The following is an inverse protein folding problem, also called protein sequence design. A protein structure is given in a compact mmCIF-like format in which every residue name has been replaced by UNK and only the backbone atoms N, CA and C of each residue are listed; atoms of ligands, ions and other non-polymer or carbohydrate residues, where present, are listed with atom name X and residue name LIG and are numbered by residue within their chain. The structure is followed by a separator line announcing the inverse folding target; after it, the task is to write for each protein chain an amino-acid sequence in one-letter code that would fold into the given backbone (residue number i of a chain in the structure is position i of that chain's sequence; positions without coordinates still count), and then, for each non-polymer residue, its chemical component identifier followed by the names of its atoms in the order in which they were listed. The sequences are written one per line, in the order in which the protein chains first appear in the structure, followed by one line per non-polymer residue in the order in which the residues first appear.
data_IF_439890014331
#
_entry.id   IF_439890014331
#
_cell.length_a   1.000
_cell.length_b   1.000
_cell.length_c   1.000
_cell.angle_alpha   90.00
_cell.angle_beta   90.00
_cell.angle_gamma   90.00
#
_symmetry.space_group_name_H-M   'P 1'
#
loop_
_entity.id
_entity.type
_entity.pdbx_description
1 polymer ?
#
# COMPACT_ATOMS: atom_id res chain seq x y z
N UNK A 1 24.03 -24.89 12.65
CA UNK A 1 23.97 -23.66 12.38
C UNK A 1 23.85 -23.48 10.69
N UNK A 2 22.66 -23.42 10.47
CA UNK A 2 22.28 -23.19 8.89
C UNK A 2 21.62 -21.93 8.52
N UNK A 3 22.50 -20.84 7.85
CA UNK A 3 22.12 -19.81 7.20
C UNK A 3 21.13 -19.93 5.91
N UNK A 4 19.98 -19.41 6.41
CA UNK A 4 18.94 -19.40 5.30
C UNK A 4 19.41 -17.88 4.36
N UNK A 5 19.70 -18.20 3.59
CA UNK A 5 20.15 -16.66 2.43
C UNK A 5 18.73 -16.24 1.74
N UNK A 6 18.21 -15.05 2.40
CA UNK A 6 17.02 -14.88 0.99
C UNK A 6 17.61 -14.14 -0.12
N UNK A 7 16.89 -14.72 -0.69
CA UNK A 7 17.41 -13.84 -1.85
C UNK A 7 16.06 -12.66 -2.78
N UNK A 8 16.55 -11.86 -2.54
CA UNK A 8 15.40 -10.53 -2.70
C UNK A 8 15.05 -10.73 -4.35
N UNK A 9 14.09 -11.04 -4.60
CA UNK A 9 13.97 -10.89 -6.04
C UNK A 9 12.71 -9.05 -5.45
N UNK A 10 13.29 -8.10 -6.19
CA UNK A 10 13.06 -6.81 -6.44
C UNK A 10 12.27 -6.96 -8.18
N UNK A 11 10.62 -7.11 -8.37
CA UNK A 11 10.07 -6.49 -9.05
C UNK A 11 9.77 -5.10 -8.82
N UNK A 12 10.20 -3.92 -10.27
CA UNK A 12 10.44 -2.89 -10.31
C UNK A 12 9.37 -2.71 -11.34
N UNK A 13 7.77 -2.29 -10.81
CA UNK A 13 6.89 -1.82 -11.80
C UNK A 13 7.33 -0.41 -12.33
N UNK A 14 7.51 -0.32 -13.39
CA UNK A 14 8.02 1.19 -14.17
C UNK A 14 6.60 1.59 -14.51
N UNK A 15 6.70 2.86 -13.61
CA UNK A 15 5.28 3.80 -14.32
C UNK A 15 5.51 4.20 -15.57
N UNK A 16 4.90 3.74 -16.46
CA UNK A 16 4.56 4.70 -17.82
C UNK A 16 3.51 6.20 -17.59
N UNK A 17 4.85 7.02 -17.51
CA UNK A 17 3.86 8.47 -17.85
C UNK A 17 4.13 8.69 -19.18
N UNK A 18 1.84 8.64 -18.92
CA UNK A 18 1.49 9.65 -20.53
C UNK A 18 1.90 10.90 -20.63
N UNK A 19 2.86 10.77 -20.93
CA UNK A 19 3.82 12.32 -21.87
C UNK A 19 2.93 12.72 -22.86
N UNK A 20 1.72 13.39 -22.54
CA UNK A 20 1.51 13.66 -24.29
C UNK A 20 2.49 13.95 -25.34
N UNK A 21 2.48 13.44 -26.66
CA UNK A 21 3.01 13.43 -28.00
C UNK A 21 2.98 14.80 -28.44
N UNK A 22 3.99 15.63 -28.15
CA UNK A 22 4.38 16.92 -28.81
C UNK A 22 5.61 16.19 -30.05
N UNK A 23 4.77 16.67 -31.48
CA UNK A 23 5.67 16.48 -32.82
C UNK A 23 6.89 16.94 -32.71
N UNK A 24 7.79 16.16 -32.96
CA UNK A 24 9.45 16.70 -33.31
C UNK A 24 10.02 15.89 -33.96
N UNK A 25 10.30 16.09 -35.31
CA UNK A 25 10.74 15.72 -36.34
C UNK A 25 12.36 15.52 -36.13
N UNK A 26 13.25 14.39 -36.16
CA UNK A 26 14.75 14.39 -36.36
C UNK A 26 15.86 13.47 -35.39
N UNK A 27 15.51 12.23 -36.59
CA UNK A 27 17.01 11.71 -36.45
C UNK A 27 18.09 11.71 -35.49
N UNK A 28 18.33 10.84 -34.56
CA UNK A 28 19.61 9.67 -34.12
C UNK A 28 19.87 8.51 -34.82
N UNK A 29 20.91 8.11 -34.72
CA UNK A 29 21.57 7.02 -35.52
C UNK A 29 21.94 6.19 -34.66
N UNK A 30 21.15 4.95 -35.37
CA UNK A 30 20.91 3.58 -35.10
C UNK A 30 22.70 3.22 -34.85
N UNK A 31 22.70 3.15 -33.47
CA UNK A 31 23.94 1.82 -32.80
C UNK A 31 23.61 0.36 -32.87
N UNK A 32 23.76 -0.55 -33.38
CA UNK A 32 23.00 -1.73 -33.22
C UNK A 32 24.30 -2.54 -32.22
N UNK A 33 24.07 -2.58 -31.42
CA UNK A 33 24.53 -3.81 -30.34
C UNK A 33 23.79 -4.15 -29.25
N UNK A 34 22.34 -4.13 -29.29
CA UNK A 34 21.15 -4.81 -28.56
C UNK A 34 21.32 -6.33 -28.37
N UNK A 35 21.94 -6.43 -27.03
CA UNK A 35 21.62 -7.80 -26.28
C UNK A 35 20.76 -8.08 -26.30
N UNK A 36 19.63 -8.83 -26.81
CA UNK A 36 17.95 -9.30 -26.12
C UNK A 36 18.09 -9.12 -24.86
N UNK A 37 17.51 -8.15 -24.41
CA UNK A 37 16.76 -8.20 -22.91
C UNK A 37 15.93 -9.97 -22.67
N UNK A 38 15.77 -10.22 -23.69
CA UNK A 38 14.10 -10.72 -23.96
C UNK A 38 14.64 -12.46 -23.22
N UNK A 39 15.90 -12.69 -23.15
CA UNK A 39 16.61 -14.25 -23.03
C UNK A 39 16.62 -14.34 -20.89
N UNK A 40 16.51 -13.11 -20.45
CA UNK A 40 16.75 -12.87 -19.46
C UNK A 40 15.61 -13.61 -18.14
N UNK A 41 14.66 -13.13 -18.69
CA UNK A 41 13.03 -13.68 -18.34
C UNK A 41 12.23 -13.78 -19.43
N UNK A 42 12.06 -15.26 -18.92
CA UNK A 42 11.05 -15.81 -20.54
C UNK A 42 9.71 -15.30 -19.91
N UNK A 43 8.60 -14.53 -20.30
CA UNK A 43 7.46 -13.93 -20.07
C UNK A 43 6.84 -15.54 -20.19
N UNK A 44 5.76 -15.74 -19.10
CA UNK A 44 5.11 -16.82 -18.64
C UNK A 44 3.64 -16.50 -20.18
N UNK A 45 3.85 -17.78 -20.47
CA UNK A 45 2.37 -17.65 -22.11
C UNK A 45 1.45 -17.95 -21.06
N UNK A 46 0.27 -17.06 -21.25
CA UNK A 46 -0.72 -16.64 -19.85
C UNK A 46 -1.78 -16.61 -20.93
N UNK A 47 -1.80 -16.78 -22.13
CA UNK A 47 -2.46 -16.95 -23.50
C UNK A 47 -3.82 -18.29 -23.05
N UNK A 48 -3.26 -19.12 -22.49
CA UNK A 48 -4.03 -20.27 -22.32
C UNK A 48 -4.77 -20.46 -21.01
N UNK A 49 -4.69 -19.64 -20.28
CA UNK A 49 -5.51 -19.98 -18.79
C UNK A 49 -6.73 -18.79 -18.74
N UNK A 50 -7.81 -19.21 -18.81
CA UNK A 50 -9.12 -18.21 -18.26
C UNK A 50 -8.46 -17.14 -16.99
N UNK A 51 -8.71 -16.00 -17.20
CA UNK A 51 -8.35 -15.63 -16.12
C UNK A 51 -9.33 -15.63 -15.36
N UNK A 52 -9.72 -15.42 -14.20
CA UNK A 52 -10.96 -15.95 -13.43
C UNK A 52 -11.44 -14.15 -13.10
N UNK A 53 -13.09 -14.27 -13.04
CA UNK A 53 -13.82 -13.41 -13.34
C UNK A 53 -13.12 -12.18 -11.88
N UNK A 54 -12.82 -11.09 -12.40
CA UNK A 54 -12.05 -10.34 -11.19
C UNK A 54 -13.06 -9.20 -10.79
N UNK A 55 -14.33 -9.50 -11.16
CA UNK A 55 -15.97 -8.46 -10.78
C UNK A 55 -16.54 -9.02 -9.63
N UNK A 56 -15.90 -9.96 -8.84
CA UNK A 56 -16.34 -10.35 -7.62
C UNK A 56 -14.99 -10.54 -6.99
N UNK A 57 -15.24 -10.65 -5.50
CA UNK A 57 -14.30 -10.57 -4.50
C UNK A 57 -13.59 -12.50 -4.76
N UNK A 58 -11.91 -12.26 -4.40
CA UNK A 58 -11.48 -13.79 -4.21
C UNK A 58 -11.64 -14.43 -3.24
N UNK A 59 -11.54 -15.84 -3.18
CA UNK A 59 -11.83 -16.88 -2.11
C UNK A 59 -11.50 -16.61 -1.08
N UNK A 60 -10.48 -15.99 -1.01
CA UNK A 60 -10.03 -15.78 1.16
C UNK A 60 -10.45 -14.47 1.74
N UNK A 61 -10.62 -14.84 2.85
CA UNK A 61 -11.13 -13.99 3.90
C UNK A 61 -9.91 -12.91 3.90
N UNK A 62 -10.74 -11.98 4.12
CA UNK A 62 -9.22 -10.58 4.36
C UNK A 62 -9.08 -9.98 5.80
N UNK A 63 -7.88 -10.04 6.01
CA UNK A 63 -6.90 -9.79 7.68
C UNK A 63 -6.38 -8.06 7.38
N UNK A 64 -6.61 -7.45 7.68
CA UNK A 64 -5.21 -6.41 8.19
C UNK A 64 -4.80 -6.24 9.57
N UNK A 65 -3.44 -5.50 9.44
CA UNK A 65 -2.97 -5.42 10.68
C UNK A 65 -2.12 -3.97 10.51
N UNK A 66 -2.07 -3.02 11.40
CA UNK A 66 -1.26 -1.60 11.82
C UNK A 66 0.17 -2.35 12.15
N UNK A 67 1.11 -1.80 11.04
CA UNK A 67 2.85 -2.09 12.03
C UNK A 67 3.58 -0.33 11.93
N UNK A 68 4.29 -0.25 12.75
CA UNK A 68 5.23 0.60 12.71
C UNK A 68 6.93 -0.16 12.25
N UNK A 69 7.41 0.29 11.74
CA UNK A 69 8.67 -0.36 10.84
C UNK A 69 9.67 1.04 10.81
N UNK A 70 10.81 0.50 11.88
CA UNK A 70 12.52 1.64 11.69
C UNK A 70 13.25 1.39 11.13
N UNK A 71 14.04 2.18 10.08
CA UNK A 71 14.97 2.17 9.65
C UNK A 71 15.77 2.83 10.42
N UNK A 72 17.02 2.31 11.23
CA UNK A 72 17.80 2.61 11.81
C UNK A 72 19.07 3.16 10.83
N UNK A 73 19.02 2.59 9.93
CA UNK A 73 20.35 3.09 8.50
C UNK A 73 19.98 4.73 8.18
N UNK A 74 18.40 5.42 8.08
CA UNK A 74 18.21 6.65 8.01
C UNK A 74 17.92 7.52 8.56
N UNK A 75 18.47 8.69 8.81
CA UNK A 75 18.12 9.91 9.33
C UNK A 75 16.88 10.40 8.91
N UNK A 76 15.53 11.14 9.75
CA UNK A 76 14.49 11.73 9.07
C UNK A 76 14.98 12.90 9.78
N UNK A 77 14.93 14.05 9.42
CA UNK A 77 14.94 15.62 10.18
C UNK A 77 12.95 16.03 10.36
N UNK A 78 12.53 15.24 9.86
CA UNK A 78 11.22 15.59 10.33
C UNK A 78 10.51 15.19 11.30
N UNK A 79 10.95 13.85 12.29
CA UNK A 79 11.02 13.49 13.29
C UNK A 79 11.98 13.72 14.27
N UNK A 80 13.28 14.06 13.32
CA UNK A 80 14.68 14.00 14.43
C UNK A 80 14.83 13.05 14.81
N UNK A 81 14.90 11.82 14.17
CA UNK A 81 15.13 10.52 14.26
C UNK A 81 15.19 9.40 13.84
N UNK A 82 15.40 8.38 13.24
CA UNK A 82 15.48 6.74 12.84
C UNK A 82 14.43 7.21 11.82
N UNK A 83 14.29 6.77 10.26
CA UNK A 83 13.20 6.88 9.89
C UNK A 83 12.47 6.17 10.01
N UNK A 84 11.27 6.27 10.47
CA UNK A 84 9.51 5.42 11.14
C UNK A 84 9.10 5.33 9.98
N UNK A 85 8.16 4.76 9.54
CA UNK A 85 6.60 4.07 8.48
C UNK A 85 5.62 3.78 9.51
N UNK A 86 4.60 4.46 9.69
CA UNK A 86 3.38 3.56 10.17
C UNK A 86 3.02 3.27 9.09
N UNK A 87 2.89 1.47 8.73
CA UNK A 87 2.65 0.81 7.87
C UNK A 87 1.28 -0.40 8.03
N UNK A 88 0.23 -0.04 6.68
CA UNK A 88 -0.84 -1.39 6.64
C UNK A 88 -0.68 -2.21 5.73
N UNK A 89 -1.07 -3.64 6.46
CA UNK A 89 -0.99 -4.83 5.72
C UNK A 89 -2.06 -5.18 5.23
N UNK A 90 -2.48 -6.00 4.08
CA UNK A 90 -3.44 -6.54 3.83
C UNK A 90 -3.29 -7.96 3.45
N UNK A 91 -3.73 -8.81 4.31
CA UNK A 91 -3.54 -10.53 3.72
C UNK A 91 -4.60 -11.08 3.37
N UNK A 92 -4.45 -12.09 2.89
CA UNK A 92 -5.47 -13.40 3.00
C UNK A 92 -5.84 -14.05 4.76
N UNK A 93 -6.69 -14.35 5.18
CA UNK A 93 -6.55 -14.35 6.41
C UNK A 93 -7.27 -16.22 6.33
N UNK A 94 -7.25 -16.64 7.25
CA UNK A 94 -7.45 -17.88 7.26
C UNK A 94 -9.09 -18.00 7.58
N UNK A 95 -9.77 -19.21 7.42
CA UNK A 95 -11.51 -18.97 7.35
C UNK A 95 -11.95 -18.87 8.33
N UNK A 96 -11.19 -18.93 9.52
CA UNK A 96 -11.88 -18.44 10.77
C UNK A 96 -12.13 -17.23 11.17
N UNK A 97 -11.56 -16.23 10.22
CA UNK A 97 -12.07 -14.62 9.98
C UNK A 97 -13.34 -14.63 9.65
N UNK A 98 -13.61 -15.33 9.21
CA UNK A 98 -15.15 -15.08 8.60
C UNK A 98 -16.06 -14.56 9.97
N UNK A 99 -15.78 -14.99 11.20
CA UNK A 99 -16.48 -15.00 12.29
C UNK A 99 -16.36 -13.94 12.76
N UNK A 100 -14.83 -13.07 12.45
CA UNK A 100 -14.45 -12.04 13.24
C UNK A 100 -15.61 -10.73 12.82
N UNK A 101 -15.79 -9.86 13.57
CA UNK A 101 -15.93 -8.44 12.53
C UNK A 101 -15.21 -7.74 11.95
N UNK A 102 -15.67 -7.35 11.01
CA UNK A 102 -15.30 -6.38 10.25
C UNK A 102 -14.93 -5.28 10.47
N UNK A 103 -13.36 -4.76 10.32
CA UNK A 103 -12.98 -3.44 10.86
C UNK A 103 -13.85 -2.15 10.33
N UNK A 104 -13.11 -0.88 10.91
CA UNK A 104 -13.60 0.30 10.01
C UNK A 104 -12.40 1.46 10.28
N UNK A 105 -12.91 2.24 9.16
CA UNK A 105 -11.48 3.07 8.94
C UNK A 105 -10.82 4.11 9.83
N UNK A 106 -11.93 3.87 11.00
CA UNK A 106 -10.94 4.83 11.75
C UNK A 106 -10.13 3.94 12.79
N UNK A 107 -10.16 3.26 12.46
CA UNK A 107 -9.54 1.59 13.04
C UNK A 107 -7.46 1.70 12.59
N UNK A 108 -7.85 2.30 11.60
CA UNK A 108 -6.33 2.84 11.09
C UNK A 108 -5.52 4.19 11.62
N UNK A 109 -6.38 4.88 12.24
CA UNK A 109 -6.04 6.08 13.53
C UNK A 109 -6.44 6.40 15.04
N UNK A 110 -6.38 4.83 15.51
CA UNK A 110 -7.59 4.83 16.35
C UNK A 110 -7.35 5.56 17.78
N UNK A 111 -6.36 6.25 18.61
CA UNK A 111 -5.64 6.86 19.43
C UNK A 111 -6.11 9.00 18.59
N UNK A 112 -6.39 8.84 17.45
CA UNK A 112 -6.10 10.14 17.21
C UNK A 112 -7.36 10.47 15.92
N UNK A 113 -8.70 10.27 15.80
CA UNK A 113 -9.74 10.07 14.89
C UNK A 113 -10.35 10.95 15.39
N UNK A 114 -10.75 10.83 16.69
CA UNK A 114 -11.88 11.90 17.21
C UNK A 114 -11.35 12.91 17.48
N UNK A 115 -9.96 12.98 18.06
CA UNK A 115 -9.55 14.15 18.68
C UNK A 115 -8.93 15.15 17.64
N UNK A 116 -8.09 14.28 16.37
CA UNK A 116 -7.37 15.15 15.56
C UNK A 116 -8.31 14.75 14.21
N UNK A 117 -8.29 13.81 13.56
CA UNK A 117 -8.28 13.40 12.12
C UNK A 117 -9.66 14.14 11.96
N UNK A 118 -10.73 13.47 12.59
CA UNK A 118 -12.18 14.04 11.78
C UNK A 118 -12.57 15.72 12.24
N UNK A 119 -12.11 16.60 13.62
CA UNK A 119 -12.01 17.86 12.88
C UNK A 119 -11.22 18.46 12.40
N UNK A 120 -10.00 18.06 11.90
CA UNK A 120 -9.04 18.72 10.75
C UNK A 120 -10.01 17.88 9.12
N UNK A 121 -10.64 17.15 9.06
CA UNK A 121 -11.13 16.81 7.76
C UNK A 121 -12.76 17.75 7.79
N UNK A 122 -13.07 18.30 9.03
CA UNK A 122 -14.43 18.85 8.82
C UNK A 122 -14.14 20.60 8.91
N UNK A 123 -13.38 20.78 9.41
CA UNK A 123 -12.74 22.41 9.77
C UNK A 123 -11.93 23.02 9.04
N UNK A 124 -10.46 22.20 8.24
CA UNK A 124 -9.68 22.64 7.39
C UNK A 124 -10.02 22.17 5.54
N UNK A 125 -10.70 21.31 6.11
CA UNK A 125 -10.67 20.66 4.47
C UNK A 125 -12.68 20.51 3.97
N UNK A 126 -13.18 20.98 4.84
CA UNK A 126 -15.04 21.39 5.03
C UNK A 126 -15.24 20.23 4.49
N UNK A 127 -14.91 19.00 5.15
CA UNK A 127 -15.79 17.53 5.08
C UNK A 127 -17.23 17.48 5.66
N UNK A 128 -18.36 17.43 4.81
CA UNK A 128 -19.38 17.94 5.83
C UNK A 128 -19.28 16.52 6.45
N UNK A 129 -19.88 16.30 7.78
CA UNK A 129 -20.19 15.67 9.00
C UNK A 129 -20.71 14.41 8.29
N UNK A 130 -21.78 14.39 7.75
CA UNK A 130 -22.44 13.07 7.01
C UNK A 130 -21.69 12.35 5.73
N UNK A 131 -20.49 12.98 5.58
CA UNK A 131 -19.15 12.04 5.17
C UNK A 131 -18.50 11.46 5.79
N UNK A 132 -18.18 12.25 7.02
CA UNK A 132 -17.12 11.63 8.07
C UNK A 132 -18.07 10.65 8.93
N UNK A 133 -19.15 10.64 8.66
CA UNK A 133 -20.32 9.15 8.96
C UNK A 133 -19.49 7.70 8.28
N UNK A 134 -19.20 8.01 7.53
CA UNK A 134 -18.80 6.94 6.27
C UNK A 134 -17.73 6.12 6.79
N UNK A 135 -17.07 7.15 7.59
CA UNK A 135 -15.81 6.18 8.46
C UNK A 135 -16.08 5.31 9.53
N UNK A 136 -17.05 5.42 10.23
CA UNK A 136 -18.18 4.33 10.90
C UNK A 136 -18.38 3.29 9.81
N UNK A 137 -18.16 3.08 8.72
CA UNK A 137 -18.80 1.71 7.75
C UNK A 137 -17.85 0.79 7.72
N UNK A 138 -18.39 -0.43 8.20
CA UNK A 138 -17.56 -1.73 7.61
C UNK A 138 -16.84 -1.52 6.47
N UNK A 139 -15.22 -2.17 6.93
CA UNK A 139 -14.40 -2.47 5.47
C UNK A 139 -14.68 -3.74 5.29
N UNK A 140 -14.45 -4.21 3.79
CA UNK A 140 -13.72 -5.55 3.32
C UNK A 140 -12.64 -6.00 4.37
N UNK A 141 -12.84 -6.31 5.67
CA UNK A 141 -11.52 -6.82 6.20
C UNK A 141 -11.73 -7.42 8.13
N UNK A 142 -11.09 -7.92 8.27
CA UNK A 142 -10.99 -8.22 9.80
C UNK A 142 -9.29 -8.20 10.15
N UNK A 143 -9.94 -6.75 10.98
CA UNK A 143 -8.59 -6.28 12.38
C UNK A 143 -7.92 -7.28 12.54
N UNK A 144 -6.79 -7.38 12.70
CA UNK A 144 -5.52 -8.67 13.59
C UNK A 144 -6.23 -10.07 13.63
N UNK A 145 -6.87 -10.07 12.70
CA UNK A 145 -6.88 -11.86 11.64
C UNK A 145 -5.94 -12.43 11.90
N UNK A 146 -6.17 -14.11 12.03
CA UNK A 146 -5.27 -15.00 11.79
C UNK A 146 -4.95 -15.28 10.23
N UNK A 147 -3.76 -14.88 9.20
CA UNK A 147 -3.11 -15.35 8.39
C UNK A 147 -3.48 -16.57 7.95
N UNK A 148 -3.51 -16.58 6.44
CA UNK A 148 -3.63 -17.70 6.50
C UNK A 148 -2.12 -18.54 5.58
N UNK A 149 -2.22 -19.49 6.12
CA UNK A 149 -0.52 -20.17 6.08
C UNK A 149 -0.51 -21.55 5.07
N UNK A 150 -1.44 -22.05 5.49
CA UNK A 150 -1.85 -22.99 4.02
C UNK A 150 -1.49 -22.74 3.06
N UNK A 151 -1.85 -21.76 1.99
CA UNK A 151 -1.80 -21.52 0.85
C UNK A 151 -0.92 -20.75 0.64
N UNK A 152 0.30 -20.07 1.47
CA UNK A 152 1.19 -19.45 0.96
C UNK A 152 2.29 -20.62 0.65
N UNK A 153 3.42 -19.34 0.06
CA UNK A 153 3.77 -17.70 -0.15
C UNK A 153 2.67 -17.49 -1.16
N UNK A 154 2.19 -15.81 -0.60
CA UNK A 154 1.14 -14.92 -1.34
C UNK A 154 2.48 -14.01 -2.35
N UNK A 155 2.21 -13.41 -3.52
CA UNK A 155 2.66 -12.45 -4.23
C UNK A 155 2.46 -11.50 -2.96
N UNK A 156 3.66 -10.52 -3.06
CA UNK A 156 3.81 -9.30 -2.42
C UNK A 156 3.57 -8.08 -3.39
N UNK A 157 2.88 -7.12 -2.89
CA UNK A 157 2.40 -5.67 -3.61
C UNK A 157 2.78 -4.68 -2.28
N UNK A 158 3.48 -3.54 -2.87
CA UNK A 158 3.70 -2.36 -2.29
C UNK A 158 2.87 -1.07 -2.61
N UNK A 159 2.08 -0.77 -1.86
CA UNK A 159 0.85 0.59 -2.62
C UNK A 159 2.05 1.36 -1.91
N UNK A 160 2.14 2.84 -2.61
CA UNK A 160 2.98 3.98 -2.38
C UNK A 160 1.69 4.92 -2.42
N UNK A 161 1.54 5.84 -1.66
CA UNK A 161 0.61 6.18 -1.80
C UNK A 161 1.14 8.20 -2.58
N UNK A 162 0.69 8.82 -2.93
CA UNK A 162 1.38 10.49 -3.41
C UNK A 162 1.23 11.39 -2.68
N UNK A 163 2.11 12.47 -2.84
CA UNK A 163 1.92 13.50 -2.11
C UNK A 163 0.82 13.89 -1.31
N UNK A 164 0.77 14.22 -0.11
CA UNK A 164 -0.28 14.60 0.84
C UNK A 164 -1.32 13.35 0.72
N UNK A 165 -0.73 12.26 0.37
CA UNK A 165 -1.81 11.18 0.57
C UNK A 165 -1.74 10.03 1.65
N UNK A 166 -2.46 9.11 1.61
CA UNK A 166 -2.14 8.67 3.26
C UNK A 166 -2.53 7.00 2.54
N UNK A 167 -1.43 5.59 3.25
CA UNK A 167 -1.70 4.34 3.07
C UNK A 167 -2.67 4.10 3.29
N UNK A 168 -4.62 3.94 3.55
CA UNK A 168 -5.40 3.74 3.74
C UNK A 168 -6.00 4.41 2.38
N UNK A 169 -5.96 5.14 1.45
CA UNK A 169 -5.92 5.88 0.62
C UNK A 169 -6.97 5.09 -0.31
N UNK A 170 -6.28 3.39 -0.64
CA UNK A 170 -6.72 2.43 -1.58
C UNK A 170 -7.23 0.96 -0.56
N UNK A 171 -7.53 1.17 0.67
CA UNK A 171 -7.89 0.22 1.07
C UNK A 171 -8.89 -0.65 0.66
N UNK A 172 -10.01 -0.29 -0.19
CA UNK A 172 -10.65 -1.47 -1.05
C UNK A 172 -10.04 -2.04 -2.02
N UNK A 173 -9.78 -1.82 -2.56
CA UNK A 173 -8.16 -2.46 -3.87
C UNK A 173 -7.58 -3.06 -3.17
N UNK A 174 -6.87 -2.36 -2.04
CA UNK A 174 -5.98 -3.81 -1.28
C UNK A 174 -6.66 -4.55 -0.05
N UNK A 175 -8.12 -4.55 0.28
CA UNK A 175 -8.66 -5.64 0.26
C UNK A 175 -9.28 -6.44 -1.24
N UNK A 176 -9.59 -5.96 -2.12
CA UNK A 176 -9.61 -6.86 -3.40
C UNK A 176 -8.37 -7.71 -3.31
N UNK A 177 -7.46 -7.29 -3.51
CA UNK A 177 -6.18 -7.62 -3.86
C UNK A 177 -5.85 -9.07 -2.59
N UNK A 178 -6.11 -8.92 -1.58
CA UNK A 178 -5.93 -9.69 -0.62
C UNK A 178 -6.68 -10.74 -0.86
N UNK A 179 -8.05 -10.45 -0.91
CA UNK A 179 -9.07 -12.08 -1.32
C UNK A 179 -8.71 -12.29 -2.44
N UNK A 180 -7.78 -12.21 -3.27
CA UNK A 180 -7.22 -12.67 -4.39
C UNK A 180 -5.83 -13.61 -4.25
N UNK A 181 -5.28 -13.22 -2.48
CA UNK A 181 -4.37 -13.75 -2.24
C UNK A 181 -3.08 -13.43 -2.75
N UNK A 182 -3.07 -11.71 -2.80
CA UNK A 182 -2.21 -10.75 -2.44
C UNK A 182 -1.77 -10.56 -1.08
N UNK A 183 -0.58 -10.25 -0.65
CA UNK A 183 -0.15 -9.07 0.44
C UNK A 183 0.44 -7.79 0.07
N UNK A 184 -0.66 -7.36 0.14
CA UNK A 184 -0.26 -5.77 0.43
C UNK A 184 0.05 -4.90 1.18
N UNK A 185 0.94 -4.46 0.90
CA UNK A 185 1.47 -3.60 1.84
C UNK A 185 1.81 -1.91 1.51
N UNK A 186 1.35 -1.04 2.92
CA UNK A 186 1.06 0.13 2.39
C UNK A 186 1.25 1.18 3.58
N UNK A 187 2.99 2.06 3.42
CA UNK A 187 3.10 2.72 4.38
C UNK A 187 2.45 4.11 3.75
N UNK A 188 2.70 4.55 5.17
CA UNK A 188 2.44 6.25 5.22
C UNK A 188 3.77 6.81 5.18
N UNK A 189 4.79 7.56 4.34
CA UNK A 189 5.40 8.20 3.80
C UNK A 189 5.67 9.67 4.99
N UNK A 190 5.83 9.35 6.45
CA UNK A 190 6.42 10.54 6.68
C UNK A 190 6.63 11.16 6.51
N UNK A 191 5.77 12.48 6.91
CA UNK A 191 5.98 14.00 6.40
C UNK A 191 5.79 14.10 4.76
N UNK A 192 5.12 13.43 4.25
CA UNK A 192 5.03 13.10 2.88
C UNK A 192 3.45 12.95 3.30
N UNK A 193 3.10 12.04 3.76
CA UNK A 193 1.55 11.57 3.93
C UNK A 193 0.63 13.18 4.74
N UNK A 194 -0.62 12.84 4.55
CA UNK A 194 -1.53 13.92 4.91
C UNK A 194 -1.26 14.35 6.41
N UNK A 195 -1.05 12.82 7.25
CA UNK A 195 -1.17 12.69 8.38
C UNK A 195 -0.78 11.37 8.99
N UNK A 196 0.34 11.39 9.81
CA UNK A 196 0.46 9.92 9.95
C UNK A 196 0.20 9.62 11.67
N UNK A 197 -0.50 8.97 12.24
CA UNK A 197 -0.70 8.75 13.64
C UNK A 197 -0.04 7.49 14.25
N UNK A 198 1.05 7.92 14.52
CA UNK A 198 1.95 7.46 15.81
C UNK A 198 1.37 7.11 17.40
N UNK A 199 1.33 6.10 17.75
CA UNK A 199 0.46 6.03 19.19
C UNK A 199 1.49 7.27 20.05
N UNK A 200 2.55 7.29 19.97
CA UNK A 200 2.82 8.61 20.56
C UNK A 200 2.81 10.51 20.77
N UNK A 201 2.26 10.19 18.92
CA UNK A 201 1.89 11.46 18.23
C UNK A 201 1.49 11.65 17.04
N UNK A 202 1.41 12.88 16.33
CA UNK A 202 1.03 13.00 14.99
C UNK A 202 2.13 13.57 14.20
N UNK A 203 2.21 13.23 12.65
CA UNK A 203 3.23 13.93 12.30
C UNK A 203 2.34 14.35 10.80
N UNK A 204 2.38 15.25 10.76
CA UNK A 204 1.30 16.09 9.69
C UNK A 204 2.82 16.21 8.03
N UNK A 205 1.72 16.84 6.85
CA UNK A 205 2.41 16.97 5.43
C UNK A 205 3.43 17.65 6.05
N UNK A 206 4.84 18.01 5.40
CA UNK A 206 5.26 18.91 5.95
C UNK A 206 5.61 19.39 4.07
N UNK A 207 5.20 20.53 3.73
CA UNK A 207 5.19 21.32 2.44
C UNK A 207 6.53 21.15 1.57
N UNK A 208 7.49 21.35 2.51
CA UNK A 208 8.96 21.71 2.03
C UNK A 208 9.73 20.43 1.56
N UNK A 209 9.31 19.10 1.88
CA UNK A 209 9.39 17.92 1.74
C UNK A 209 9.75 18.35 -0.51
N UNK A 210 10.61 17.71 -0.84
CA UNK A 210 11.15 18.15 -2.07
C UNK A 210 10.80 16.20 -2.35
N UNK A 211 10.36 15.66 -3.35
CA UNK A 211 10.33 14.41 -3.74
C UNK A 211 11.82 14.44 -4.88
N UNK A 212 12.60 13.71 -4.04
CA UNK A 212 13.94 13.29 -4.37
C UNK A 212 13.54 12.30 -5.96
#
# INVERSE_FOLDING_TARGET
MKRFGWSCLLIVVAFAILSGCSDGDGNEPSGDDDIADDDLYPEPDYRDAEAPDVSERGPFEVGNRTYIWVDESRWDPVTNGPRTLMVEVWYPAAPEAADMPYDIVKNFCPDWWDSYVRPTLEEEYGAPPEELDNFDKPTGSHRDAPADYLHAPYPLLIFSHGFGGVRIQNFTMSEWLASWGFVVVAPDHTGNALVVCFPDGIVELNPDIRLI
#
